data_IF_502139937328
#
_entry.id   IF_502139937328
#
_cell.length_a   1.000
_cell.length_b   1.000
_cell.length_c   1.000
_cell.angle_alpha   90.00
_cell.angle_beta   90.00
_cell.angle_gamma   90.00
#
_symmetry.space_group_name_H-M   'P 1'
#
loop_
_entity.id
_entity.type
_entity.pdbx_description
1 polymer ?
#
# COMPACT_ATOMS: atom_id res chain seq x y z
N UNK A 1 -5.51 -5.76 -11.55
CA UNK A 1 -6.43 -4.75 -10.25
C UNK A 1 -5.58 -4.42 -9.42
N UNK A 2 -5.08 -2.79 -9.04
CA UNK A 2 -4.41 -2.44 -8.13
C UNK A 2 -4.87 -2.73 -6.81
N UNK A 3 -4.06 -3.19 -5.75
CA UNK A 3 -4.61 -3.43 -4.19
C UNK A 3 -4.77 -2.04 -3.26
N UNK A 4 -6.04 -2.10 -2.59
CA UNK A 4 -6.30 -1.08 -2.08
C UNK A 4 -4.57 -0.57 -1.42
N UNK A 5 -4.19 -0.89 -0.73
CA UNK A 5 -2.73 -0.75 -0.47
C UNK A 5 -1.72 -0.56 -1.50
N UNK A 6 -1.94 -1.12 -2.84
CA UNK A 6 -1.19 -0.22 -4.09
C UNK A 6 -1.46 1.44 -4.35
N UNK A 7 -3.07 1.90 -3.96
CA UNK A 7 -3.54 2.85 -3.84
C UNK A 7 -3.38 3.18 -3.15
N UNK A 8 -3.10 3.07 -2.29
CA UNK A 8 -2.62 4.00 -0.97
C UNK A 8 -1.31 4.49 -0.91
N UNK A 9 -0.05 3.61 -1.47
CA UNK A 9 1.28 3.96 -2.00
C UNK A 9 1.28 4.86 -2.65
N UNK A 10 0.43 4.71 -3.33
CA UNK A 10 0.80 5.79 -5.07
C UNK A 10 0.17 7.19 -4.35
N UNK A 11 -0.79 7.39 -3.86
CA UNK A 11 -1.40 8.24 -3.09
C UNK A 11 -0.24 8.60 -2.33
N UNK A 12 0.27 8.11 -1.07
CA UNK A 12 1.75 8.93 -0.31
C UNK A 12 2.49 9.28 -1.26
N UNK A 13 2.80 8.29 -2.06
CA UNK A 13 3.90 8.83 -3.04
C UNK A 13 3.66 10.09 -3.94
N UNK A 14 2.32 10.15 -4.20
CA UNK A 14 2.25 11.77 -5.07
C UNK A 14 2.24 12.14 -3.82
N UNK A 15 1.97 12.69 -2.81
CA UNK A 15 2.01 13.77 -1.96
C UNK A 15 3.51 13.93 -1.56
N UNK A 16 3.97 12.78 -1.06
CA UNK A 16 5.96 12.90 -0.85
C UNK A 16 6.03 13.61 -1.59
N UNK A 17 6.32 13.35 -2.98
CA UNK A 17 7.11 14.49 -4.27
C UNK A 17 6.43 15.91 -4.56
N UNK A 18 4.93 16.04 -4.21
CA UNK A 18 4.50 17.17 -4.65
C UNK A 18 4.64 18.12 -3.41
N UNK A 19 4.80 17.67 -2.23
CA UNK A 19 5.90 18.42 -0.74
C UNK A 19 6.77 17.50 -0.82
N UNK A 20 8.00 17.96 -1.48
CA UNK A 20 8.93 17.83 -1.62
C UNK A 20 10.06 18.35 -0.84
N UNK A 21 10.47 18.45 0.02
CA UNK A 21 11.13 20.49 1.00
C UNK A 21 10.38 21.10 1.95
N UNK A 22 8.89 20.39 2.06
CA UNK A 22 8.19 21.19 3.13
C UNK A 22 8.58 20.72 4.51
N UNK A 23 8.48 21.14 5.63
CA UNK A 23 8.11 20.35 6.91
C UNK A 23 7.24 19.76 7.20
N UNK A 24 5.94 20.57 6.92
CA UNK A 24 4.39 19.96 7.49
C UNK A 24 3.68 20.33 6.11
N UNK A 25 2.73 19.42 5.68
CA UNK A 25 1.71 19.38 4.76
C UNK A 25 0.52 19.45 5.40
N UNK A 26 -0.76 20.47 5.20
CA UNK A 26 -1.77 20.60 5.18
C UNK A 26 -2.56 19.39 4.46
N UNK A 27 -3.13 18.43 4.99
CA UNK A 27 -4.19 17.71 4.23
C UNK A 27 -5.26 17.35 5.02
N UNK A 28 -6.25 18.13 4.00
CA UNK A 28 -7.88 18.00 4.56
C UNK A 28 -7.96 18.86 6.15
N UNK A 29 -7.16 19.69 6.06
CA UNK A 29 -7.29 20.77 7.29
C UNK A 29 -6.99 19.86 8.26
N UNK A 30 -5.95 18.63 8.21
CA UNK A 30 -5.06 18.77 9.22
C UNK A 30 -3.69 18.82 8.72
N UNK A 31 -2.72 19.61 9.80
CA UNK A 31 -1.23 19.50 9.54
C UNK A 31 -0.51 18.01 9.47
N UNK A 32 -0.18 17.69 8.76
CA UNK A 32 0.84 16.36 8.92
C UNK A 32 2.13 16.57 8.77
N UNK A 33 2.94 16.36 9.50
CA UNK A 33 4.79 16.50 9.32
C UNK A 33 4.84 15.45 8.18
N UNK A 34 6.06 16.02 7.27
CA UNK A 34 6.23 15.27 6.29
C UNK A 34 7.36 14.16 6.69
N UNK A 35 7.83 13.82 7.92
CA UNK A 35 8.17 12.76 8.49
C UNK A 35 6.90 11.56 8.82
N UNK A 36 5.92 12.04 8.90
CA UNK A 36 4.71 11.11 9.10
C UNK A 36 4.43 10.88 7.84
N UNK A 37 4.50 11.56 6.31
CA UNK A 37 3.93 10.49 5.42
C UNK A 37 5.09 9.98 4.79
N UNK A 38 6.56 9.99 5.33
CA UNK A 38 7.20 8.96 5.09
C UNK A 38 6.85 7.75 5.66
N UNK A 39 6.69 7.90 6.54
CA UNK A 39 6.14 6.90 7.90
C UNK A 39 4.79 6.10 7.29
N UNK A 40 3.85 6.44 6.78
CA UNK A 40 2.72 6.18 5.82
C UNK A 40 3.12 5.53 4.96
N UNK A 41 3.66 6.29 3.86
CA UNK A 41 4.24 5.62 2.68
C UNK A 41 5.15 4.40 3.03
N UNK A 42 5.88 4.27 4.24
CA UNK A 42 7.10 3.11 4.45
C UNK A 42 5.70 1.93 4.63
N UNK A 43 4.62 1.92 5.55
CA UNK A 43 3.72 1.17 6.22
C UNK A 43 2.98 0.86 5.27
N UNK A 44 2.21 1.53 3.91
CA UNK A 44 1.77 0.80 3.32
C UNK A 44 2.89 0.25 2.03
N UNK A 45 3.82 0.45 1.84
CA UNK A 45 4.95 -0.35 1.32
C UNK A 45 5.26 -1.81 1.57
N UNK A 46 5.38 -1.43 3.05
CA UNK A 46 5.30 -3.12 3.42
C UNK A 46 4.09 -3.85 3.72
N UNK A 47 2.79 -3.05 3.72
CA UNK A 47 1.42 -3.76 3.40
C UNK A 47 1.14 -4.49 2.27
N UNK A 48 2.18 -3.54 1.12
CA UNK A 48 1.84 -3.88 -0.73
C UNK A 48 3.06 -5.06 -0.73
N UNK A 49 3.94 -5.26 -0.33
CA UNK A 49 4.88 -6.34 -0.02
C UNK A 49 4.35 -7.70 0.62
N UNK A 50 3.41 -7.65 1.59
CA UNK A 50 2.46 -8.49 2.22
C UNK A 50 1.65 -8.90 1.67
N UNK A 51 0.86 -8.42 0.85
CA UNK A 51 -0.39 -8.81 -0.02
C UNK A 51 0.28 -9.47 -0.74
N UNK A 52 1.36 -8.51 -1.58
CA UNK A 52 2.24 -9.41 -2.79
C UNK A 52 2.49 -10.84 -2.50
N UNK A 53 2.87 -11.02 -0.98
CA UNK A 53 3.24 -11.97 -0.56
C UNK A 53 2.63 -12.99 -0.48
N UNK A 54 1.47 -12.57 0.40
CA UNK A 54 0.55 -13.34 0.70
C UNK A 54 -0.48 -13.73 -0.34
N UNK A 55 -0.91 -13.31 -1.89
CA UNK A 55 -0.94 -13.63 -3.09
C UNK A 55 -0.15 -14.75 -3.45
N UNK A 56 0.40 -16.22 -2.80
CA UNK A 56 0.42 -17.27 -3.61
C UNK A 56 -0.64 -17.32 -4.79
N UNK A 57 -0.89 -17.32 -5.88
CA UNK A 57 -2.10 -17.72 -6.57
C UNK A 57 -2.67 -18.75 -5.69
N UNK A 58 -3.82 -18.31 -5.40
CA UNK A 58 -4.60 -19.44 -4.93
C UNK A 58 -5.11 -20.32 -6.01
N UNK A 59 -4.10 -21.55 -6.52
CA UNK A 59 -4.10 -22.59 -7.37
C UNK A 59 -5.47 -23.48 -6.65
N UNK A 60 -6.62 -23.01 -7.12
CA UNK A 60 -8.09 -23.57 -6.81
C UNK A 60 -7.69 -25.06 -7.37
N UNK A 61 -7.09 -26.15 -6.50
CA UNK A 61 -6.85 -27.01 -6.59
C UNK A 61 -8.21 -27.78 -6.85
N UNK A 62 -8.24 -27.61 -8.12
CA UNK A 62 -9.93 -28.83 -8.51
C UNK A 62 -9.72 -29.77 -7.73
N UNK A 63 -10.42 -30.14 -6.69
CA UNK A 63 -11.33 -31.26 -6.53
C UNK A 63 -11.90 -32.26 -7.58
N UNK A 64 -10.92 -32.37 -8.53
CA UNK A 64 -11.77 -33.36 -9.42
C UNK A 64 -10.59 -34.67 -8.94
N UNK A 65 -11.30 -35.62 -9.18
CA UNK A 65 -10.57 -37.01 -8.70
C UNK A 65 -9.98 -37.95 -7.49
N UNK A 66 -10.26 -38.23 -6.95
CA UNK A 66 -10.46 -39.31 -5.73
C UNK A 66 -11.50 -39.90 -5.40
N UNK A 67 -12.55 -40.42 -5.55
CA UNK A 67 -12.10 -42.33 -5.58
C UNK A 67 -12.56 -42.98 -4.68
N UNK A 68 -13.69 -43.31 -4.37
CA UNK A 68 -13.74 -44.69 -3.64
C UNK A 68 -15.48 -44.52 -3.86
#
# INVERSE_FOLDING_TARGET
MATFAQTMMAKYQTLLIENAGLTSVDIDGQKVAYADLERKYEHWRKRVLQEAGKHPAISRIRLDGYGR
#
